data_IF_156694885243
#
_entry.id   IF_156694885243
#
_cell.length_a   1.000
_cell.length_b   1.000
_cell.length_c   1.000
_cell.angle_alpha   90.00
_cell.angle_beta   90.00
_cell.angle_gamma   90.00
#
_symmetry.space_group_name_H-M   'P 1'
#
loop_
_entity.id
_entity.type
_entity.pdbx_description
1 polymer ?
#
# COMPACT_ATOMS: atom_id res chain seq x y z
N UNK A 1 10.77 13.83 5.71
CA UNK A 1 10.65 12.82 6.91
C UNK A 1 8.71 12.49 6.84
N UNK A 2 8.48 11.22 6.98
CA UNK A 2 6.87 11.26 6.29
C UNK A 2 6.80 10.87 7.75
N UNK A 3 5.25 12.00 7.90
CA UNK A 3 4.59 11.87 9.13
C UNK A 3 3.34 12.11 8.94
N UNK A 4 2.21 11.59 9.92
CA UNK A 4 0.87 11.60 9.88
C UNK A 4 0.24 12.13 11.37
N UNK A 5 -0.61 12.86 11.60
CA UNK A 5 -1.14 13.44 12.77
C UNK A 5 -1.93 12.32 13.45
N UNK A 6 -1.85 11.55 14.55
CA UNK A 6 -2.79 10.75 14.97
C UNK A 6 -2.91 10.90 16.36
N UNK A 7 -3.79 11.37 17.20
CA UNK A 7 -4.62 11.84 18.16
C UNK A 7 -3.36 12.83 18.99
N UNK A 8 -3.64 14.02 17.60
CA UNK A 8 -3.33 15.12 18.00
C UNK A 8 -1.28 15.57 18.04
N UNK A 9 -0.40 14.25 17.97
CA UNK A 9 0.41 13.57 18.02
C UNK A 9 1.33 13.69 16.25
N UNK A 10 2.16 14.29 16.12
CA UNK A 10 2.81 13.73 14.88
C UNK A 10 3.66 12.43 14.94
N UNK A 11 3.25 11.48 14.20
CA UNK A 11 3.86 10.25 14.30
C UNK A 11 4.72 10.37 12.96
N UNK A 12 6.14 9.69 13.37
CA UNK A 12 7.01 9.78 11.83
C UNK A 12 6.68 8.14 11.76
N UNK A 13 6.98 7.89 10.15
CA UNK A 13 6.90 6.49 9.48
C UNK A 13 8.05 6.55 8.65
N UNK A 14 8.94 5.12 8.58
CA UNK A 14 10.28 5.11 7.66
C UNK A 14 9.97 4.09 6.83
N UNK A 15 9.33 4.41 5.66
CA UNK A 15 9.76 3.84 4.42
C UNK A 15 10.94 3.11 3.51
N UNK A 16 12.50 2.96 4.40
CA UNK A 16 13.52 2.68 4.05
C UNK A 16 13.46 1.14 3.68
N UNK A 17 14.67 0.90 3.91
CA UNK A 17 14.92 -0.50 3.35
C UNK A 17 14.18 -1.64 4.71
N UNK A 18 14.65 -1.42 5.75
CA UNK A 18 13.90 -1.92 7.10
C UNK A 18 12.65 -2.49 6.63
N UNK A 19 11.90 -0.99 6.01
CA UNK A 19 10.35 -1.63 5.79
C UNK A 19 10.05 -2.35 4.54
N UNK A 20 11.02 -2.39 3.50
CA UNK A 20 10.89 -3.33 2.56
C UNK A 20 11.12 -4.60 2.49
N UNK A 21 11.92 -4.66 3.52
CA UNK A 21 12.61 -6.50 3.97
C UNK A 21 11.09 -7.09 4.55
N UNK A 22 10.80 -6.35 5.68
CA UNK A 22 9.75 -6.81 6.42
C UNK A 22 8.02 -6.73 5.76
N UNK A 23 7.57 -6.19 5.05
CA UNK A 23 6.39 -5.80 4.12
C UNK A 23 6.59 -7.10 2.88
N UNK A 24 7.61 -7.14 1.91
CA UNK A 24 8.78 -8.13 1.28
C UNK A 24 8.56 -9.34 1.57
N UNK A 25 8.64 -10.24 3.16
CA UNK A 25 7.96 -11.37 3.48
C UNK A 25 6.92 -11.40 3.69
N UNK A 26 5.96 -10.59 3.71
CA UNK A 26 4.87 -11.16 4.19
C UNK A 26 4.05 -12.15 2.85
N UNK A 27 4.65 -11.97 1.46
CA UNK A 27 4.11 -12.62 0.63
C UNK A 27 4.67 -12.66 -0.15
N UNK A 28 4.88 -14.43 -0.76
CA UNK A 28 5.78 -14.91 -1.52
C UNK A 28 5.10 -16.00 -2.65
N UNK A 29 5.61 -15.60 -4.10
CA UNK A 29 4.73 -16.11 -5.03
C UNK A 29 5.99 -17.58 -5.32
N UNK A 30 5.79 -18.39 -5.77
CA UNK A 30 6.92 -19.37 -6.66
C UNK A 30 7.34 -18.94 -7.88
N UNK A 31 8.66 -19.09 -8.41
CA UNK A 31 9.29 -18.43 -9.70
C UNK A 31 9.18 -19.27 -10.59
N UNK A 32 8.04 -18.94 -11.95
CA UNK A 32 8.23 -19.95 -12.95
C UNK A 32 9.34 -20.39 -13.91
N UNK A 33 9.31 -21.61 -13.41
CA UNK A 33 10.32 -22.18 -14.07
C UNK A 33 11.46 -22.90 -13.51
N UNK A 34 11.21 -22.75 -12.16
CA UNK A 34 12.10 -23.10 -11.02
C UNK A 34 11.51 -23.68 -9.92
N UNK A 35 12.24 -25.09 -9.88
CA UNK A 35 11.50 -25.71 -8.40
C UNK A 35 12.21 -25.33 -7.29
N UNK A 36 11.16 -25.11 -6.08
CA UNK A 36 11.62 -24.53 -4.79
C UNK A 36 12.01 -23.12 -4.85
N UNK A 37 12.08 -22.68 -5.80
CA UNK A 37 12.44 -20.97 -5.58
C UNK A 37 11.25 -20.26 -5.35
N UNK A 38 11.15 -19.07 -4.09
CA UNK A 38 10.07 -18.54 -3.85
C UNK A 38 10.84 -16.98 -4.35
N UNK A 39 9.67 -15.91 -4.67
CA UNK A 39 10.07 -14.76 -4.51
C UNK A 39 9.18 -13.83 -3.68
N UNK A 40 10.06 -12.93 -3.04
CA UNK A 40 9.04 -12.12 -1.93
C UNK A 40 8.49 -10.65 -2.49
N UNK A 41 7.28 -10.71 -2.65
CA UNK A 41 6.78 -9.57 -3.47
C UNK A 41 5.44 -9.17 -2.73
N UNK A 42 5.56 -9.13 -1.22
CA UNK A 42 4.68 -7.96 -0.05
C UNK A 42 4.35 -6.87 -0.65
N UNK A 43 5.90 -6.11 -0.94
CA UNK A 43 5.10 -4.69 -1.43
C UNK A 43 3.76 -4.61 -2.71
N UNK A 44 4.52 -5.07 -3.55
CA UNK A 44 3.73 -5.19 -4.76
C UNK A 44 1.90 -5.44 -4.40
N UNK A 45 1.93 -6.47 -3.62
CA UNK A 45 0.32 -6.92 -3.24
C UNK A 45 0.19 -5.94 -1.95
N UNK A 46 0.66 -5.23 -1.61
CA UNK A 46 0.10 -4.32 -0.33
C UNK A 46 -0.29 -3.02 -1.43
N UNK A 47 0.75 -2.65 -2.05
CA UNK A 47 0.46 -1.24 -3.10
C UNK A 47 -0.69 -1.54 -3.96
N UNK A 48 -0.56 -2.80 -4.44
CA UNK A 48 -2.11 -3.35 -4.68
C UNK A 48 -3.56 -3.44 -4.43
N UNK A 49 -3.53 -3.46 -2.81
CA UNK A 49 -4.35 -3.73 -2.12
C UNK A 49 -4.65 -1.97 -1.69
N UNK A 50 -3.75 -1.26 -1.39
CA UNK A 50 -3.76 0.45 -1.49
C UNK A 50 -4.54 0.89 -2.13
N UNK A 51 -4.21 0.78 -3.27
CA UNK A 51 -4.70 0.90 -4.42
C UNK A 51 -6.61 0.55 -5.13
N UNK A 52 -6.47 -0.25 -4.03
CA UNK A 52 -8.26 -1.13 -3.90
C UNK A 52 -8.79 -0.78 -2.73
N UNK A 53 -8.27 0.31 -1.88
CA UNK A 53 -8.94 0.87 -0.71
C UNK A 53 -8.93 -0.27 0.44
N UNK A 54 -8.08 -0.82 0.48
CA UNK A 54 -7.97 -1.86 1.58
C UNK A 54 -7.53 -1.45 2.75
N UNK A 55 -8.45 -1.34 3.72
CA UNK A 55 -8.35 -0.69 5.32
C UNK A 55 -7.20 -1.71 6.08
N UNK A 56 -7.46 -3.12 5.60
CA UNK A 56 -6.43 -3.95 6.94
C UNK A 56 -4.90 -3.65 6.06
N UNK A 57 -4.67 -3.53 5.09
CA UNK A 57 -3.61 -3.00 4.42
C UNK A 57 -2.81 -1.96 4.56
N UNK A 58 -3.85 -0.57 4.46
CA UNK A 58 -3.13 0.74 4.67
C UNK A 58 -2.87 0.31 6.56
N UNK A 59 -3.23 0.10 7.58
CA UNK A 59 -3.01 -0.22 8.53
C UNK A 59 -1.65 -1.33 8.84
N UNK A 60 -1.59 -2.38 8.39
CA UNK A 60 -0.29 -2.91 8.32
C UNK A 60 0.61 -2.36 7.51
N UNK A 61 0.41 -1.93 6.81
CA UNK A 61 1.77 -0.95 6.23
C UNK A 61 2.51 0.38 7.31
N UNK A 62 1.19 1.06 7.89
CA UNK A 62 1.38 1.65 8.83
C UNK A 62 2.16 1.34 9.86
N UNK A 63 1.91 0.51 10.42
CA UNK A 63 2.38 -0.31 11.78
C UNK A 63 3.78 -0.43 11.49
N UNK A 64 4.03 -1.06 9.97
CA UNK A 64 5.58 -1.75 10.06
C UNK A 64 6.23 -0.46 9.46
N UNK A 65 5.65 0.44 9.15
CA UNK A 65 6.65 1.54 8.89
C UNK A 65 6.80 2.34 9.82
N UNK A 66 5.93 2.19 11.23
CA UNK A 66 6.32 3.24 12.13
C UNK A 66 7.04 2.20 12.88
N UNK A 67 7.67 1.25 12.93
CA UNK A 67 8.36 -0.20 13.49
C UNK A 67 9.99 0.58 13.93
N UNK A 68 10.51 0.88 14.73
CA UNK A 68 11.61 1.60 15.35
C UNK A 68 11.46 2.93 15.32
N UNK A 69 10.59 3.89 15.08
CA UNK A 69 10.15 5.32 15.43
C UNK A 69 10.14 5.79 16.50
N UNK A 70 10.06 6.72 16.43
CA UNK A 70 9.74 7.11 18.27
C UNK A 70 8.99 8.71 17.55
N UNK A 71 7.40 9.08 18.07
CA UNK A 71 6.69 7.85 19.26
C UNK A 71 6.60 6.44 18.28
N UNK A 72 6.56 5.33 19.16
CA UNK A 72 5.70 4.20 17.95
C UNK A 72 4.54 4.21 18.46
N UNK A 73 3.62 3.50 17.60
CA UNK A 73 2.33 3.71 18.10
C UNK A 73 1.99 2.07 17.62
N UNK A 74 0.96 1.79 18.48
CA UNK A 74 0.45 -0.01 18.85
C UNK A 74 -0.67 0.44 17.22
N UNK A 75 -0.70 -0.73 16.99
CA UNK A 75 -1.82 -1.38 16.27
C UNK A 75 -2.82 -1.20 16.22
N UNK A 76 -3.56 -0.99 17.82
CA UNK A 76 -4.23 -1.12 18.35
C UNK A 76 -5.11 0.82 17.89
N UNK A 77 -3.76 1.19 18.49
CA UNK A 77 -3.91 3.11 18.14
C UNK A 77 -4.00 3.39 16.52
N UNK A 78 -3.57 2.72 15.61
CA UNK A 78 -3.64 2.81 14.61
C UNK A 78 -4.99 2.04 14.65
N UNK A 79 -5.63 1.71 14.53
CA UNK A 79 -7.23 0.81 14.42
C UNK A 79 -8.13 1.83 14.58
N UNK A 80 -7.77 2.53 16.15
CA UNK A 80 -8.94 3.53 16.77
C UNK A 80 -8.36 4.54 16.07
N UNK A 81 -7.87 5.62 15.60
CA UNK A 81 -7.26 6.54 14.47
C UNK A 81 -8.01 6.12 13.07
N UNK A 82 -7.96 5.01 12.94
CA UNK A 82 -9.16 4.77 11.46
C UNK A 82 -10.39 4.90 11.57
N UNK A 83 -10.74 4.37 12.96
CA UNK A 83 -12.00 4.27 13.03
C UNK A 83 -12.52 5.84 13.62
N UNK A 84 -11.92 6.64 13.52
CA UNK A 84 -12.56 7.75 14.35
C UNK A 84 -12.97 8.39 13.30
N UNK A 85 -14.63 9.14 13.56
CA UNK A 85 -15.15 9.77 12.78
C UNK A 85 -14.67 11.03 12.38
N UNK A 86 -13.63 11.71 13.15
CA UNK A 86 -12.86 12.95 12.58
C UNK A 86 -11.34 12.51 11.62
N UNK A 87 -11.44 11.31 11.06
CA UNK A 87 -9.84 10.62 10.45
C UNK A 87 -10.95 10.78 8.55
N UNK A 88 -9.92 11.57 7.77
CA UNK A 88 -10.41 11.08 6.64
C UNK A 88 -9.76 10.05 6.25
N UNK A 89 -10.11 9.20 5.98
CA UNK A 89 -9.60 7.94 5.61
C UNK A 89 -8.92 7.96 4.21
N UNK A 90 -9.63 9.02 2.62
CA UNK A 90 -9.38 8.74 1.58
C UNK A 90 -8.01 9.75 1.30
N UNK A 91 -7.92 10.48 2.72
CA UNK A 91 -6.78 11.17 2.68
C UNK A 91 -5.32 10.57 3.66
N UNK A 92 -6.25 9.58 4.11
CA UNK A 92 -4.33 8.71 5.25
C UNK A 92 -4.20 7.93 3.38
N UNK A 93 -5.16 7.38 3.07
CA UNK A 93 -4.48 6.58 1.77
C UNK A 93 -3.79 7.42 0.54
N UNK A 94 -4.26 8.58 0.62
CA UNK A 94 -3.17 9.14 -0.55
C UNK A 94 -2.25 9.66 -0.35
N UNK A 95 -1.94 10.00 1.11
CA UNK A 95 -0.91 10.46 2.00
C UNK A 95 0.47 9.28 1.83
N UNK A 96 -0.03 8.39 2.19
CA UNK A 96 0.23 7.13 2.34
C UNK A 96 0.87 6.05 0.97
N UNK A 97 0.31 6.65 -0.29
CA UNK A 97 0.63 6.51 -1.22
C UNK A 97 1.44 7.36 -1.87
N UNK A 98 1.84 8.25 -1.23
CA UNK A 98 2.56 9.71 -1.53
C UNK A 98 3.65 9.73 -0.94
N UNK A 99 3.93 8.53 0.19
CA UNK A 99 4.97 8.34 0.52
C UNK A 99 5.99 7.08 0.48
N UNK A 100 5.07 6.13 -0.46
CA UNK A 100 5.15 4.84 -1.08
C UNK A 100 6.14 5.17 -2.28
N UNK A 101 5.51 6.30 -3.19
CA UNK A 101 5.91 7.13 -4.67
C UNK A 101 6.93 7.63 -4.30
N UNK A 102 7.75 8.18 -3.36
CA UNK A 102 8.40 8.93 -3.18
C UNK A 102 9.75 8.50 -2.17
N UNK A 103 9.82 7.97 -1.75
CA UNK A 103 10.83 7.09 -0.36
C UNK A 103 11.56 6.06 -1.33
N UNK A 104 13.00 6.53 -1.50
CA UNK A 104 13.91 5.28 -2.53
C UNK A 104 13.72 3.85 -2.70
N UNK A 105 13.81 3.67 -1.28
CA UNK A 105 13.30 2.09 -1.07
C UNK A 105 12.02 1.36 -1.71
N UNK A 106 11.41 2.33 -2.02
CA UNK A 106 9.70 1.53 -2.60
C UNK A 106 9.39 2.25 -3.66
N UNK A 107 9.92 3.50 -4.38
CA UNK A 107 9.26 4.49 -5.50
C UNK A 107 9.29 3.73 -6.41
N UNK A 108 10.10 2.36 -7.36
CA UNK A 108 10.27 1.92 -8.71
C UNK A 108 9.07 1.12 -8.27
N UNK A 109 8.73 0.47 -7.29
CA UNK A 109 7.77 -0.80 -7.36
C UNK A 109 6.27 -0.21 -7.36
N UNK A 110 6.51 0.93 -6.54
CA UNK A 110 4.90 1.36 -6.28
C UNK A 110 4.93 1.69 -7.78
N UNK A 111 5.27 2.89 -8.26
CA UNK A 111 5.52 3.20 -9.64
C UNK A 111 4.66 2.30 -10.47
N UNK A 112 5.51 1.03 -10.71
CA UNK A 112 5.24 0.17 -11.70
C UNK A 112 3.66 -0.66 -11.48
N UNK A 113 3.32 -0.80 -9.86
CA UNK A 113 2.29 -1.43 -9.23
C UNK A 113 1.00 -0.16 -10.09
N UNK A 114 1.35 1.03 -9.71
CA UNK A 114 0.03 1.94 -10.19
C UNK A 114 -0.20 1.71 -11.52
N UNK A 115 0.89 1.93 -12.15
CA UNK A 115 0.94 1.52 -13.85
C UNK A 115 0.04 0.83 -14.24
N UNK A 116 0.77 -0.49 -13.80
CA UNK A 116 -0.31 -1.76 -14.51
C UNK A 116 -1.33 -1.60 -13.86
N UNK A 117 -1.87 -1.22 -12.92
CA UNK A 117 -3.62 -1.18 -12.23
C UNK A 117 -4.37 -0.32 -13.45
N UNK A 118 -3.94 0.87 -13.54
CA UNK A 118 -4.34 1.69 -14.67
C UNK A 118 -4.45 1.02 -15.94
N UNK A 119 -3.30 0.42 -16.28
CA UNK A 119 -3.66 -0.39 -17.40
C UNK A 119 -4.90 -1.81 -17.81
N UNK A 120 -5.03 -2.28 -16.28
CA UNK A 120 -6.00 -2.77 -16.43
C UNK A 120 -7.31 -2.32 -16.17
N UNK A 121 -7.41 -1.28 -15.23
CA UNK A 121 -8.71 -0.77 -15.74
C UNK A 121 -9.39 -0.04 -16.50
N UNK A 122 -8.50 0.07 -17.78
CA UNK A 122 -8.43 1.00 -18.39
C UNK A 122 -8.76 0.17 -19.47
N UNK A 123 -8.34 -1.45 -19.56
CA UNK A 123 -8.73 -2.57 -20.37
C UNK A 123 -10.46 -3.14 -19.94
N UNK A 124 -10.52 -2.98 -18.49
CA UNK A 124 -11.92 -3.48 -18.03
C UNK A 124 -12.86 -2.18 -18.88
N UNK A 125 -12.41 -0.84 -18.98
CA UNK A 125 -13.74 -0.13 -19.04
C UNK A 125 -13.95 0.02 -21.10
N UNK A 126 -13.08 -0.51 -21.39
CA UNK A 126 -12.93 -0.67 -23.14
C UNK A 126 -14.10 -1.87 -23.43
N UNK A 127 -13.46 -3.52 -22.43
CA UNK A 127 -14.90 -3.85 -22.67
C UNK A 127 -15.78 -3.83 -22.32
N UNK A 128 -16.62 -2.94 -21.03
CA UNK A 128 -17.49 -2.81 -20.99
C UNK A 128 -18.05 -1.84 -21.65
N UNK A 129 -17.26 -0.99 -22.66
CA UNK A 129 -18.28 -0.06 -24.04
C UNK A 129 -18.11 -0.72 -24.66
N UNK A 130 -17.27 -1.89 -25.61
CA UNK A 130 -17.64 -2.76 -26.67
C UNK A 130 -19.29 -3.51 -25.94
N UNK A 131 -19.60 -4.35 -24.80
CA UNK A 131 -20.39 -4.58 -24.55
C UNK A 131 -21.58 -4.20 -24.67
N UNK A 132 -21.44 -2.84 -23.95
CA UNK A 132 -22.94 -1.79 -24.43
C UNK A 132 -22.64 -1.36 -25.73
N UNK A 133 -22.01 -1.28 -26.62
CA UNK A 133 -22.08 -0.87 -27.76
C UNK A 133 -23.23 -2.14 -28.87
N UNK A 134 -22.36 -3.21 -28.03
CA UNK A 134 -22.96 -4.72 -28.97
C UNK A 134 -24.19 -4.92 -28.21
N UNK A 135 -24.84 -4.52 -27.43
CA UNK A 135 -26.12 -4.33 -26.76
C UNK A 135 -26.90 -3.67 -27.11
N UNK A 136 -26.77 -2.54 -28.01
CA UNK A 136 -27.26 -1.35 -28.53
C UNK A 136 -28.03 -1.41 -29.63
#
# INVERSE_FOLDING_TARGET
MYELEINEQMVPFNFGMGFLREINKRTSIPVEGMQNVRQNVGLRYSVAKLLDGDVEALVEVLDIANTGCDPRVTKKALDFFIDSEDTDIDEVFEKTLGFLKTANATRNVTLDVIKEVEKEKQKREAMERMKMEAMA
#
